data_IF_233312926125
#
_entry.id   IF_233312926125
#
_cell.length_a   1.000
_cell.length_b   1.000
_cell.length_c   1.000
_cell.angle_alpha   90.00
_cell.angle_beta   90.00
_cell.angle_gamma   90.00
#
_symmetry.space_group_name_H-M   'P 1'
#
loop_
_entity.id
_entity.type
_entity.pdbx_description
1 polymer ?
#
# COMPACT_ATOMS: atom_id res chain seq x y z
N UNK A 1 62.00 1.80 -1.66
CA UNK A 1 61.25 2.16 -0.14
C UNK A 1 59.45 1.98 -0.49
N UNK A 2 58.97 1.03 -0.31
CA UNK A 2 57.31 1.41 -0.32
C UNK A 2 57.02 1.84 1.09
N UNK A 3 55.38 2.20 0.86
CA UNK A 3 55.20 2.34 2.72
C UNK A 3 54.79 1.44 3.13
N UNK A 4 54.32 1.35 4.66
CA UNK A 4 53.67 -0.24 4.90
C UNK A 4 52.11 0.16 5.13
N UNK A 5 51.83 -0.99 5.18
CA UNK A 5 50.59 -1.55 5.53
C UNK A 5 50.08 -1.38 6.81
N UNK A 6 48.81 -0.76 6.63
CA UNK A 6 48.30 -0.48 7.98
C UNK A 6 46.74 -0.94 7.88
N UNK A 7 46.47 -2.13 8.10
CA UNK A 7 44.80 -3.21 8.55
C UNK A 7 44.78 -2.48 9.78
N UNK A 8 43.64 -1.59 10.05
CA UNK A 8 42.81 -1.35 10.89
C UNK A 8 41.50 -1.92 10.81
N UNK A 9 41.37 -2.91 11.67
CA UNK A 9 40.22 -3.45 11.44
C UNK A 9 38.93 -2.62 12.81
N UNK A 10 37.98 -2.24 12.53
CA UNK A 10 37.40 -1.75 13.49
C UNK A 10 36.01 -1.31 13.09
N UNK A 11 35.17 -2.67 12.81
CA UNK A 11 33.87 -2.41 12.68
C UNK A 11 32.55 -2.03 13.98
N UNK A 12 32.35 -0.77 13.94
CA UNK A 12 31.86 -0.05 15.14
C UNK A 12 30.08 -0.44 13.83
N UNK A 13 29.21 -0.91 14.63
CA UNK A 13 27.99 -0.58 13.97
C UNK A 13 27.72 0.39 14.54
N UNK A 14 26.87 1.68 13.94
CA UNK A 14 26.55 2.90 14.66
C UNK A 14 25.07 2.63 14.51
N UNK A 15 24.40 2.25 15.48
CA UNK A 15 22.86 2.04 15.98
C UNK A 15 22.11 3.72 15.39
N UNK A 16 21.36 3.54 14.68
CA UNK A 16 20.45 4.76 14.59
C UNK A 16 19.30 4.77 15.35
N UNK A 17 20.19 5.97 16.21
CA UNK A 17 18.77 6.45 17.21
C UNK A 17 17.55 7.43 16.24
N UNK A 18 16.63 6.86 16.57
CA UNK A 18 15.54 7.95 15.71
C UNK A 18 15.63 9.09 16.41
N UNK A 19 15.28 9.99 16.93
CA UNK A 19 15.20 11.42 16.90
C UNK A 19 13.40 11.07 17.51
N UNK A 20 12.39 11.41 18.69
CA UNK A 20 11.73 11.37 19.67
C UNK A 20 10.47 12.42 18.38
N UNK A 21 9.89 12.08 17.59
CA UNK A 21 9.02 12.70 17.16
C UNK A 21 7.63 12.80 17.57
N UNK A 22 6.84 14.11 18.01
CA UNK A 22 5.88 14.14 18.70
C UNK A 22 4.58 13.05 18.61
N UNK A 23 4.00 12.97 19.77
CA UNK A 23 2.87 11.67 19.79
C UNK A 23 1.54 11.85 19.42
N UNK A 24 1.51 10.81 18.12
CA UNK A 24 0.04 10.92 18.09
C UNK A 24 -0.46 9.51 18.88
N UNK A 25 -1.51 9.56 20.04
CA UNK A 25 -1.87 8.41 20.23
C UNK A 25 -1.72 7.27 20.07
N UNK A 26 -0.85 6.66 20.49
CA UNK A 26 -0.63 5.01 19.98
C UNK A 26 -1.99 4.76 20.70
N UNK A 27 -2.78 3.78 19.74
CA UNK A 27 -3.81 3.20 20.51
C UNK A 27 -3.20 2.09 21.37
N UNK A 28 -3.16 1.78 22.59
CA UNK A 28 -2.43 0.60 23.21
C UNK A 28 -2.47 -0.91 22.02
N UNK A 29 -1.32 -0.68 21.75
CA UNK A 29 -1.04 -2.69 21.43
C UNK A 29 -1.84 -3.55 22.20
N UNK A 30 -2.94 -4.04 22.95
CA UNK A 30 -3.17 -5.07 23.36
C UNK A 30 -2.35 -6.50 22.97
N UNK A 31 -1.24 -6.99 23.94
CA UNK A 31 -1.28 -8.09 23.60
C UNK A 31 0.30 -8.55 22.29
N UNK A 32 1.14 -7.64 22.26
CA UNK A 32 1.91 -8.22 22.08
C UNK A 32 2.97 -8.72 23.05
N UNK A 33 2.89 -9.95 23.06
CA UNK A 33 3.81 -10.68 24.12
C UNK A 33 4.98 -10.55 23.56
N UNK A 34 6.34 -10.65 23.93
CA UNK A 34 7.75 -10.68 23.92
C UNK A 34 8.41 -11.69 22.99
N UNK A 35 6.98 -12.90 22.18
CA UNK A 35 7.55 -13.12 21.01
C UNK A 35 6.98 -12.81 19.88
N UNK A 36 5.96 -12.02 19.82
CA UNK A 36 5.44 -11.63 18.36
C UNK A 36 4.16 -11.91 18.10
N UNK A 37 3.96 -12.55 18.59
CA UNK A 37 2.77 -13.24 18.06
C UNK A 37 1.83 -12.53 18.70
N UNK A 38 0.59 -12.01 18.11
CA UNK A 38 -0.68 -11.96 17.97
C UNK A 38 -1.98 -12.73 18.15
N UNK A 39 -2.38 -12.81 19.28
CA UNK A 39 -3.25 -13.97 19.78
C UNK A 39 -4.71 -13.45 19.00
N UNK A 40 -5.13 -14.23 18.55
CA UNK A 40 -6.14 -14.39 17.74
C UNK A 40 -7.20 -15.62 17.81
N UNK A 41 -8.37 -15.29 18.36
CA UNK A 41 -8.98 -16.82 18.43
C UNK A 41 -8.73 -17.66 16.84
N UNK A 42 -8.27 -18.75 16.83
CA UNK A 42 -8.76 -19.52 15.51
C UNK A 42 -9.64 -20.55 15.66
N UNK A 43 -10.85 -20.61 14.54
CA UNK A 43 -11.35 -21.91 14.36
C UNK A 43 -10.58 -23.10 14.43
N UNK A 44 -11.07 -24.27 14.94
CA UNK A 44 -10.49 -25.64 14.96
C UNK A 44 -9.40 -25.62 13.44
N UNK A 45 -10.75 -25.49 12.47
CA UNK A 45 -9.93 -25.24 10.68
C UNK A 45 -8.84 -24.32 10.33
N UNK A 46 -9.27 -23.32 10.87
CA UNK A 46 -7.84 -22.74 11.06
C UNK A 46 -6.59 -22.26 11.80
N UNK A 47 -6.45 -23.28 12.77
CA UNK A 47 -5.51 -24.04 13.90
C UNK A 47 -4.76 -24.73 13.04
N UNK A 48 -5.62 -25.90 12.13
CA UNK A 48 -4.67 -26.60 11.12
C UNK A 48 -4.35 -26.39 10.26
N UNK A 49 -4.93 -24.99 9.78
CA UNK A 49 -4.27 -24.51 8.24
C UNK A 49 -3.03 -23.31 8.60
N UNK A 50 -3.11 -22.90 9.87
CA UNK A 50 -2.10 -21.86 10.22
C UNK A 50 -0.76 -23.32 10.61
N UNK A 51 -1.00 -24.25 11.35
CA UNK A 51 -0.24 -25.19 11.62
C UNK A 51 0.58 -26.23 10.27
N UNK A 52 -0.22 -26.34 8.95
CA UNK A 52 0.36 -26.61 8.16
C UNK A 52 1.23 -25.55 7.62
N UNK A 53 0.75 -23.86 6.97
CA UNK A 53 1.98 -23.08 6.68
C UNK A 53 2.74 -22.79 7.33
N UNK A 54 2.87 -23.13 8.66
CA UNK A 54 4.10 -22.83 9.41
C UNK A 54 4.84 -24.00 9.39
N UNK A 55 5.09 -25.08 8.55
CA UNK A 55 5.81 -26.09 8.48
C UNK A 55 7.06 -25.48 7.44
N UNK A 56 8.52 -25.97 7.85
CA UNK A 56 9.19 -25.88 7.02
C UNK A 56 8.69 -25.77 5.44
N UNK A 57 9.12 -25.43 4.82
CA UNK A 57 9.41 -24.62 3.11
C UNK A 57 8.87 -26.31 3.00
N UNK A 58 10.05 -27.23 2.79
CA UNK A 58 9.96 -28.57 2.21
C UNK A 58 9.16 -29.60 2.38
N UNK A 59 8.77 -29.21 3.63
CA UNK A 59 7.46 -30.24 4.04
C UNK A 59 6.10 -29.62 3.77
N UNK A 60 6.23 -28.43 2.91
CA UNK A 60 4.93 -28.05 2.39
C UNK A 60 4.49 -28.56 0.68
N UNK A 61 3.49 -28.83 0.26
CA UNK A 61 2.98 -29.45 -0.98
C UNK A 61 3.26 -27.98 -2.01
N UNK A 62 3.84 -27.88 -2.79
CA UNK A 62 3.87 -27.21 -4.16
C UNK A 62 1.98 -26.65 -4.06
N UNK A 63 1.25 -25.59 -4.52
CA UNK A 63 0.37 -25.19 -5.01
C UNK A 63 0.00 -24.22 -6.00
N UNK A 64 -0.17 -24.34 -7.06
CA UNK A 64 -0.72 -23.46 -7.98
C UNK A 64 -2.13 -22.23 -7.91
N UNK A 65 -1.78 -21.26 -8.46
CA UNK A 65 -3.16 -20.81 -8.14
C UNK A 65 -4.39 -21.38 -8.61
N UNK A 66 -5.40 -20.90 -8.02
CA UNK A 66 -6.55 -22.00 -8.67
C UNK A 66 -7.31 -21.24 -9.11
N UNK A 67 -7.73 -20.64 -10.05
CA UNK A 67 -8.64 -19.92 -11.06
C UNK A 67 -9.93 -20.50 -10.88
N UNK A 68 -10.56 -21.27 -10.49
CA UNK A 68 -11.84 -21.66 -10.36
C UNK A 68 -12.09 -20.21 -8.89
N UNK A 69 -11.28 -20.39 -7.74
CA UNK A 69 -11.69 -19.16 -6.57
C UNK A 69 -11.99 -17.86 -7.06
N UNK A 70 -11.07 -17.03 -7.96
CA UNK A 70 -11.62 -15.95 -8.74
C UNK A 70 -12.80 -16.42 -9.41
N UNK A 71 -12.93 -16.87 -10.52
CA UNK A 71 -14.08 -17.07 -11.30
C UNK A 71 -15.27 -17.66 -10.58
N UNK A 72 -15.53 -18.10 -9.26
CA UNK A 72 -16.43 -18.28 -8.08
C UNK A 72 -16.43 -16.95 -7.76
N UNK A 73 -16.18 -15.94 -7.65
CA UNK A 73 -16.01 -14.78 -6.70
C UNK A 73 -17.40 -13.94 -7.45
N UNK A 74 -18.42 -13.65 -6.72
CA UNK A 74 -19.22 -12.99 -6.91
C UNK A 74 -19.26 -11.77 -6.24
N UNK A 75 -19.09 -10.48 -6.42
CA UNK A 75 -18.90 -9.18 -5.43
C UNK A 75 -20.57 -9.16 -4.87
N UNK A 76 -20.15 -8.90 -3.96
CA UNK A 76 -21.64 -8.55 -3.13
C UNK A 76 -22.20 -10.26 -2.65
N UNK A 77 -22.09 -11.05 -3.10
CA UNK A 77 -22.65 -12.10 -3.15
C UNK A 77 -21.76 -13.35 -2.36
N UNK A 78 -20.30 -13.45 -2.65
CA UNK A 78 -19.56 -14.35 -2.28
C UNK A 78 -18.65 -13.66 -1.51
N UNK A 79 -18.88 -14.13 0.29
CA UNK A 79 -18.14 -13.98 1.39
C UNK A 79 -17.22 -14.70 1.88
N UNK A 80 -15.75 -13.96 2.48
CA UNK A 80 -14.54 -15.11 2.90
C UNK A 80 -14.85 -14.92 4.33
N UNK A 81 -15.31 -13.83 4.34
CA UNK A 81 -15.72 -13.61 6.07
C UNK A 81 -17.01 -14.33 7.02
N UNK A 82 -17.14 -14.50 8.22
CA UNK A 82 -18.30 -14.97 8.38
C UNK A 82 -19.08 -13.93 8.60
N UNK A 83 -20.79 -14.20 8.95
CA UNK A 83 -21.47 -13.09 8.76
C UNK A 83 -21.09 -12.10 10.19
N UNK A 84 -20.99 -12.63 10.92
CA UNK A 84 -20.37 -12.02 12.25
C UNK A 84 -19.72 -11.22 12.38
N UNK A 85 -18.47 -11.72 11.58
CA UNK A 85 -17.46 -10.74 11.70
C UNK A 85 -17.83 -9.56 10.61
N UNK A 86 -18.28 -9.60 9.38
CA UNK A 86 -18.54 -8.50 8.38
C UNK A 86 -19.76 -7.63 9.31
N UNK A 87 -20.26 -7.80 10.04
CA UNK A 87 -21.07 -7.18 11.09
C UNK A 87 -20.30 -6.26 12.28
N UNK A 88 -19.47 -7.22 12.78
CA UNK A 88 -18.51 -6.75 13.75
C UNK A 88 -17.22 -5.48 13.14
N UNK A 89 -17.37 -6.06 11.82
CA UNK A 89 -16.40 -4.84 11.26
C UNK A 89 -16.61 -3.72 10.31
N UNK A 90 -17.99 -3.88 9.93
CA UNK A 90 -18.91 -3.05 9.69
C UNK A 90 -19.16 -1.55 10.81
N UNK A 91 -19.51 -2.44 11.95
CA UNK A 91 -19.90 -1.61 12.83
C UNK A 91 -18.36 -0.76 13.42
N UNK A 92 -17.57 -1.56 13.38
CA UNK A 92 -16.18 -0.66 14.03
C UNK A 92 -15.85 0.54 12.64
N UNK A 93 -16.12 -0.01 11.66
CA UNK A 93 -15.73 1.15 10.41
C UNK A 93 -16.55 2.35 10.52
N UNK A 94 -17.66 2.10 10.84
CA UNK A 94 -18.66 3.37 10.89
C UNK A 94 -18.00 4.58 11.50
N UNK A 95 -18.12 5.73 10.40
CA UNK A 95 -17.33 6.96 10.44
C UNK A 95 -18.25 7.58 11.93
N UNK A 96 -17.82 8.34 12.95
CA UNK A 96 -18.40 9.10 13.83
C UNK A 96 -19.31 10.22 13.06
N UNK A 97 -18.84 10.43 11.92
CA UNK A 97 -19.45 11.84 11.16
C UNK A 97 -21.37 11.40 11.23
N UNK A 98 -21.28 9.79 11.04
CA UNK A 98 -22.92 9.55 10.60
C UNK A 98 -22.50 8.86 9.30
N UNK A 99 -23.68 8.63 8.42
CA UNK A 99 -24.16 8.07 6.89
C UNK A 99 -23.76 9.23 6.40
N UNK A 100 -22.56 9.45 5.44
CA UNK A 100 -22.56 10.57 4.43
C UNK A 100 -22.36 10.06 2.92
N UNK A 101 -22.79 10.71 2.15
CA UNK A 101 -22.71 10.30 0.56
C UNK A 101 -21.10 9.71 0.09
N UNK A 102 -20.78 9.03 -0.46
CA UNK A 102 -19.89 8.68 -1.27
C UNK A 102 -18.72 9.76 -1.61
N UNK A 103 -17.35 9.85 -0.90
CA UNK A 103 -16.66 10.19 -1.71
C UNK A 103 -16.63 11.64 -0.45
N UNK A 104 -17.42 12.10 0.11
CA UNK A 104 -17.77 13.39 1.40
C UNK A 104 -16.55 13.58 2.18
N UNK A 105 -16.27 12.37 3.08
CA UNK A 105 -14.82 12.02 3.72
C UNK A 105 -13.86 12.46 2.67
N UNK A 106 -13.36 12.15 1.93
CA UNK A 106 -12.65 11.51 1.17
C UNK A 106 -11.89 13.25 0.23
N UNK A 107 -13.48 14.14 -0.28
CA UNK A 107 -13.41 15.18 -0.48
C UNK A 107 -12.74 16.00 0.73
N UNK A 108 -13.32 16.14 2.28
CA UNK A 108 -12.91 17.39 3.32
C UNK A 108 -11.21 16.83 3.39
N UNK A 109 -10.85 15.70 3.14
CA UNK A 109 -8.77 15.21 3.53
C UNK A 109 -8.42 15.31 2.27
N UNK A 110 -8.87 15.89 1.08
CA UNK A 110 -8.27 15.34 -0.28
C UNK A 110 -6.87 16.15 -0.67
N UNK A 111 -6.69 17.40 0.25
CA UNK A 111 -5.79 18.32 0.44
C UNK A 111 -4.21 17.54 0.89
N UNK A 112 -4.50 16.83 1.66
CA UNK A 112 -3.82 15.86 2.96
C UNK A 112 -3.63 14.35 2.02
N UNK A 113 -4.82 13.60 1.76
CA UNK A 113 -4.75 12.52 0.76
C UNK A 113 -3.84 12.92 -0.58
N UNK A 114 -3.63 14.05 -1.19
CA UNK A 114 -2.99 14.30 -2.22
C UNK A 114 -1.37 13.93 -1.67
N UNK A 115 -0.98 15.07 -0.69
CA UNK A 115 0.38 14.69 -0.45
C UNK A 115 0.66 13.17 -0.10
N UNK A 116 -0.31 13.09 1.21
CA UNK A 116 0.81 11.87 1.96
C UNK A 116 0.69 10.53 1.29
N UNK A 117 -0.61 10.17 0.24
CA UNK A 117 -0.62 9.28 -0.43
C UNK A 117 -0.04 9.35 -1.67
N UNK A 118 -0.11 10.49 -2.13
CA UNK A 118 1.42 10.13 -3.17
C UNK A 118 2.68 9.86 -2.74
N UNK A 119 3.22 10.62 -1.71
CA UNK A 119 4.42 10.46 -1.33
C UNK A 119 4.48 8.91 -0.53
N UNK A 120 3.34 8.57 -0.04
CA UNK A 120 3.73 7.30 0.79
C UNK A 120 3.81 5.97 -0.08
N UNK A 121 3.25 5.80 -1.63
CA UNK A 121 2.91 5.35 -2.50
C UNK A 121 3.67 5.29 -3.31
N UNK A 122 4.20 6.34 -3.57
CA UNK A 122 5.33 6.51 -4.51
C UNK A 122 6.86 6.01 -4.05
N UNK A 123 7.23 6.18 -3.11
CA UNK A 123 8.25 5.61 -1.59
C UNK A 123 8.01 4.31 -2.06
N UNK A 124 7.34 3.96 -1.43
CA UNK A 124 7.45 2.27 -1.78
C UNK A 124 7.33 1.81 -2.79
N UNK A 125 7.15 2.04 -4.46
CA UNK A 125 7.86 2.17 -5.84
C UNK A 125 8.97 2.94 -5.45
N UNK A 126 10.00 3.13 -4.48
CA UNK A 126 11.74 3.58 -5.05
C UNK A 126 11.82 4.61 -5.06
N UNK A 127 10.76 5.48 -5.20
CA UNK A 127 10.72 6.92 -4.97
C UNK A 127 11.29 7.93 -4.18
N UNK A 128 12.89 8.93 -4.30
CA UNK A 128 13.24 9.34 -3.15
C UNK A 128 12.97 11.02 -2.74
N UNK A 129 11.90 10.95 -3.14
CA UNK A 129 11.20 12.60 -2.98
C UNK A 129 11.07 13.14 -1.50
N UNK A 130 11.26 14.08 -0.80
CA UNK A 130 10.98 14.06 1.18
C UNK A 130 9.59 14.14 0.48
N UNK A 131 8.75 13.95 1.97
CA UNK A 131 7.24 14.61 2.03
C UNK A 131 7.25 16.21 1.72
N UNK A 132 8.15 16.76 1.90
CA UNK A 132 8.07 18.56 1.89
C UNK A 132 8.11 18.48 0.02
N UNK A 133 9.23 18.05 -0.10
CA UNK A 133 9.61 18.15 -1.85
C UNK A 133 8.22 17.98 -2.65
N UNK A 134 7.53 16.79 -2.76
CA UNK A 134 6.17 15.97 -2.88
C UNK A 134 5.08 17.20 -2.80
N UNK A 135 4.96 18.00 -1.17
CA UNK A 135 3.75 18.69 -1.25
C UNK A 135 4.06 20.17 -2.24
N UNK A 136 5.50 20.48 -2.20
CA UNK A 136 5.36 21.48 -2.94
C UNK A 136 5.12 21.54 -4.90
N UNK A 137 5.68 20.07 -4.68
CA UNK A 137 5.19 19.52 -6.52
C UNK A 137 4.25 19.62 -6.73
N UNK A 138 2.82 18.55 -5.53
CA UNK A 138 1.77 18.94 -5.90
C UNK A 138 1.04 20.28 -5.77
N UNK A 139 1.65 21.08 -5.16
CA UNK A 139 0.68 23.19 -5.12
C UNK A 139 1.29 23.50 -5.89
N UNK A 140 2.57 23.55 -6.01
CA UNK A 140 3.22 24.57 -6.95
C UNK A 140 3.35 24.00 -8.47
N UNK A 141 3.93 23.37 -8.16
CA UNK A 141 4.17 22.35 -9.61
C UNK A 141 5.48 22.46 -9.58
N UNK A 142 6.60 22.60 -8.36
CA UNK A 142 7.54 22.83 -8.68
C UNK A 142 8.44 21.55 -7.78
N UNK A 143 9.18 20.87 -9.10
CA UNK A 143 9.96 19.74 -9.24
C UNK A 143 11.07 20.09 -8.22
N UNK A 144 11.42 19.34 -7.39
CA UNK A 144 12.67 19.16 -6.59
C UNK A 144 13.74 18.98 -7.08
N UNK A 145 15.20 19.87 -7.08
CA UNK A 145 16.39 19.94 -7.78
C UNK A 145 16.96 18.45 -7.46
N UNK A 146 17.64 18.01 -8.42
CA UNK A 146 18.33 16.70 -7.96
C UNK A 146 17.74 15.56 -8.64
N UNK A 147 16.40 15.55 -8.68
CA UNK A 147 15.35 14.45 -8.73
C UNK A 147 14.73 13.82 -10.39
N UNK A 148 14.83 12.77 -10.65
CA UNK A 148 14.53 12.16 -11.81
C UNK A 148 13.56 12.71 -11.94
N UNK A 149 12.80 12.67 -13.84
CA UNK A 149 11.82 13.21 -14.22
C UNK A 149 10.68 12.07 -14.39
N UNK A 150 11.05 10.44 -14.09
CA UNK A 150 10.34 9.24 -13.66
C UNK A 150 9.99 9.53 -12.56
N UNK A 151 10.73 10.07 -11.70
CA UNK A 151 10.49 10.38 -9.74
C UNK A 151 9.27 11.13 -9.33
N UNK A 152 8.93 12.50 -10.29
CA UNK A 152 8.20 13.68 -10.89
C UNK A 152 6.84 12.94 -11.15
N UNK A 153 7.38 12.48 -12.49
CA UNK A 153 5.94 12.08 -13.12
C UNK A 153 5.20 10.61 -12.07
N UNK A 154 6.19 9.85 -11.43
CA UNK A 154 5.35 9.53 -10.31
C UNK A 154 4.24 10.11 -9.40
N UNK A 155 4.63 10.98 -9.16
CA UNK A 155 4.09 11.66 -7.92
C UNK A 155 2.70 12.67 -8.68
N UNK A 156 3.24 12.76 -9.46
CA UNK A 156 1.64 13.63 -10.69
C UNK A 156 0.98 12.03 -10.86
N UNK A 157 1.42 11.12 -11.43
CA UNK A 157 0.55 10.10 -11.61
C UNK A 157 -0.57 9.74 -10.75
N UNK A 158 -0.01 9.34 -9.46
CA UNK A 158 -0.52 9.47 -7.78
C UNK A 158 -1.48 10.25 -7.39
N UNK A 159 -1.06 11.83 -7.77
CA UNK A 159 -2.12 12.92 -7.85
C UNK A 159 -3.55 12.62 -8.53
N UNK A 160 -2.89 12.27 -9.96
CA UNK A 160 -4.23 12.37 -10.97
C UNK A 160 -4.96 10.87 -10.62
N UNK A 161 -4.58 10.33 -10.17
CA UNK A 161 -5.79 8.79 -9.68
C UNK A 161 -6.19 9.02 -8.85
N UNK A 162 -5.77 9.55 -7.41
CA UNK A 162 -6.07 10.26 -6.43
C UNK A 162 -7.20 11.17 -6.45
N UNK A 163 -7.19 11.97 -7.54
CA UNK A 163 -8.48 13.42 -7.98
C UNK A 163 -9.70 12.33 -9.09
N UNK A 164 -9.36 11.73 -9.71
CA UNK A 164 -10.24 11.05 -10.52
C UNK A 164 -11.03 10.15 -9.18
N UNK A 165 -10.60 9.09 -8.19
CA UNK A 165 -11.42 8.40 -7.58
C UNK A 165 -12.51 9.51 -6.51
N UNK A 166 -12.09 10.62 -6.00
CA UNK A 166 -12.39 11.75 -5.06
C UNK A 166 -13.30 12.68 -6.00
N UNK A 167 -12.86 12.92 -7.04
CA UNK A 167 -14.06 14.08 -8.13
C UNK A 167 -15.39 12.72 -8.43
N UNK A 168 -15.26 11.80 -8.71
CA UNK A 168 -16.09 10.88 -9.82
C UNK A 168 -16.21 9.75 -8.49
N UNK A 169 -17.15 9.92 -7.78
CA UNK A 169 -17.49 9.17 -6.48
C UNK A 169 -18.40 7.34 -7.36
N UNK A 170 -19.08 8.13 -8.24
CA UNK A 170 -20.00 6.73 -8.95
C UNK A 170 -19.17 6.24 -9.80
N UNK A 171 -17.80 6.71 -10.33
CA UNK A 171 -16.72 5.27 -10.68
C UNK A 171 -15.60 5.14 -9.90
N UNK A 172 -15.30 5.20 -8.49
CA UNK A 172 -14.89 4.41 -7.03
C UNK A 172 -15.34 3.32 -7.23
N UNK A 173 -16.32 2.46 -8.53
CA UNK A 173 -16.47 1.22 -8.19
C UNK A 173 -15.89 0.39 -8.47
N UNK A 174 -15.93 -0.88 -7.95
CA UNK A 174 -14.58 -2.21 -7.71
C UNK A 174 -14.94 -2.69 -8.98
N UNK A 175 -14.39 -2.08 -10.04
CA UNK A 175 -14.79 -2.61 -11.71
C UNK A 175 -13.39 -2.92 -12.71
N UNK A 176 -13.34 -3.67 -13.37
CA UNK A 176 -13.12 -3.77 -14.41
C UNK A 176 -12.41 -2.37 -14.93
N UNK A 177 -13.29 -1.58 -15.61
CA UNK A 177 -13.03 -0.42 -16.05
C UNK A 177 -12.30 0.78 -15.20
N UNK A 178 -13.00 0.79 -13.76
CA UNK A 178 -11.76 1.31 -13.18
C UNK A 178 -10.44 1.71 -12.81
N UNK A 179 -9.99 -0.33 -12.37
CA UNK A 179 -9.10 -0.39 -12.19
C UNK A 179 -8.20 -0.08 -13.63
N UNK A 180 -8.64 -0.45 -14.98
CA UNK A 180 -8.01 0.09 -15.91
C UNK A 180 -7.80 1.53 -16.32
N UNK A 181 -8.86 2.32 -15.48
CA UNK A 181 -8.47 3.57 -15.78
C UNK A 181 -7.23 3.88 -14.68
N UNK A 182 -7.46 3.45 -13.46
CA UNK A 182 -6.55 3.76 -12.19
C UNK A 182 -4.99 3.23 -12.81
N UNK A 183 -4.85 2.26 -13.54
CA UNK A 183 -3.46 1.73 -14.11
C UNK A 183 -3.30 2.74 -15.05
N UNK A 184 -3.76 3.06 -16.05
CA UNK A 184 -3.88 4.13 -16.87
C UNK A 184 -2.98 5.18 -16.68
N UNK A 185 -3.42 6.07 -15.54
CA UNK A 185 -3.19 7.41 -14.44
C UNK A 185 -2.19 7.05 -14.08
N UNK A 186 -1.97 5.84 -13.53
CA UNK A 186 -0.79 5.72 -12.66
C UNK A 186 0.70 4.80 -13.57
N UNK A 187 0.50 4.73 -14.90
CA UNK A 187 1.26 3.59 -15.52
C UNK A 187 1.81 5.13 -16.67
N UNK A 188 1.09 6.08 -16.66
CA UNK A 188 1.11 7.34 -17.67
C UNK A 188 2.79 8.02 -17.41
N UNK A 189 3.60 8.03 -18.66
CA UNK A 189 4.93 8.28 -18.83
C UNK A 189 5.81 7.38 -18.55
N UNK A 190 5.83 6.56 -17.46
CA UNK A 190 6.53 5.82 -16.81
C UNK A 190 6.64 4.14 -17.52
N UNK A 191 5.95 3.66 -18.27
CA UNK A 191 6.19 2.39 -18.38
C UNK A 191 6.96 2.76 -20.67
N UNK A 192 7.86 1.82 -20.49
CA UNK A 192 9.03 2.13 -22.02
C UNK A 192 7.90 1.61 -23.24
N UNK A 193 6.89 1.08 -23.14
CA UNK A 193 5.79 1.08 -24.04
C UNK A 193 4.57 1.80 -24.18
N UNK A 194 4.30 2.72 -24.38
CA UNK A 194 2.91 3.55 -23.71
C UNK A 194 1.54 3.01 -24.00
N UNK A 195 1.21 2.37 -24.99
CA UNK A 195 0.56 1.11 -25.37
C UNK A 195 -0.02 0.31 -24.96
N UNK A 196 1.22 0.07 -23.59
CA UNK A 196 0.84 -0.83 -22.01
C UNK A 196 0.30 -0.32 -21.21
N UNK A 197 0.22 1.24 -21.25
CA UNK A 197 -1.00 1.60 -20.33
C UNK A 197 -2.62 1.93 -20.47
N UNK A 198 -3.07 1.51 -19.39
CA UNK A 198 -4.39 0.97 -19.13
C UNK A 198 -4.78 -0.27 -19.76
N UNK A 199 -3.50 -1.17 -19.93
CA UNK A 199 -4.37 -2.46 -20.48
C UNK A 199 -3.85 -3.68 -19.84
N UNK A 200 -4.56 -4.85 -19.87
CA UNK A 200 -4.50 -6.34 -18.87
C UNK A 200 -2.98 -6.71 -19.69
N UNK A 201 -2.24 -6.90 -19.05
CA UNK A 201 -1.13 -7.58 -19.26
C UNK A 201 -1.71 -9.30 -20.05
N UNK A 202 -1.00 -9.27 -20.94
CA UNK A 202 -1.05 -11.20 -21.81
C UNK A 202 0.06 -11.91 -21.61
N UNK A 203 1.01 -11.15 -21.17
CA UNK A 203 2.14 -11.93 -21.46
C UNK A 203 2.82 -12.60 -19.54
N UNK A 204 3.57 -13.70 -19.57
CA UNK A 204 3.78 -13.42 -18.00
C UNK A 204 4.82 -12.97 -17.49
N UNK A 205 4.94 -12.68 -15.94
CA UNK A 205 5.93 -11.91 -15.68
C UNK A 205 7.07 -12.64 -15.49
#
# INVERSE_FOLDING_TARGET
DPPPDNFGTGGGQKRLTLPAGHGHPVLPAAGIQAQGEVYLPLSPAAAEIRAYVRQPRQLRQPVSYRVELLEGYAPNRTFLLAGSLRAQLAELGRSPAGEAPAGTFARDILNRLLVDLSWASSRLEGNTYSRLDTARLIKFGEAAEGKDALETQMILNHKAAIEYLVREPGHAVVATETIIALHAFLSDGLLPDPLACGRLRRRPV
#
